data_IF_232008303723
#
_entry.id   IF_232008303723
#
_cell.length_a   1.000
_cell.length_b   1.000
_cell.length_c   1.000
_cell.angle_alpha   90.00
_cell.angle_beta   90.00
_cell.angle_gamma   90.00
#
_symmetry.space_group_name_H-M   'P 1'
#
loop_
_entity.id
_entity.type
_entity.pdbx_description
1 polymer ?
#
# COMPACT_ATOMS: atom_id res chain seq x y z
N UNK A 1 -7.04 54.98 13.27
CA UNK A 1 -7.28 53.19 13.67
C UNK A 1 -7.58 52.77 12.34
N UNK A 2 -7.10 52.07 11.63
CA UNK A 2 -7.37 51.60 10.31
C UNK A 2 -7.90 50.32 10.16
N UNK A 3 -9.06 49.51 10.83
CA UNK A 3 -9.54 48.11 10.23
C UNK A 3 -9.08 47.95 8.51
N UNK A 4 -9.31 46.85 8.44
CA UNK A 4 -9.52 45.88 7.07
C UNK A 4 -10.89 46.46 6.20
N UNK A 5 -10.65 47.23 5.38
CA UNK A 5 -11.70 47.58 3.94
C UNK A 5 -12.81 46.49 3.93
N UNK A 6 -13.53 46.64 3.29
CA UNK A 6 -14.70 45.44 3.49
C UNK A 6 -14.60 44.62 2.04
N UNK A 7 -13.35 45.12 1.04
CA UNK A 7 -13.20 44.33 -0.06
C UNK A 7 -11.49 44.19 0.34
N UNK A 8 -10.84 44.35 1.10
CA UNK A 8 -9.96 43.86 1.39
C UNK A 8 -10.45 42.36 2.82
N UNK A 9 -11.37 42.59 3.39
CA UNK A 9 -11.97 40.99 4.37
C UNK A 9 -12.45 40.47 3.42
N UNK A 10 -13.35 40.80 2.21
CA UNK A 10 -13.76 39.48 1.02
C UNK A 10 -12.96 39.56 0.15
N UNK A 11 -11.59 39.86 -0.09
CA UNK A 11 -10.50 39.09 -0.65
C UNK A 11 -9.59 38.36 0.24
N UNK A 12 -9.10 38.28 1.47
CA UNK A 12 -8.47 37.73 2.50
C UNK A 12 -9.91 36.56 2.44
N UNK A 13 -11.18 36.78 3.09
CA UNK A 13 -12.10 35.63 3.28
C UNK A 13 -12.01 34.56 1.87
N UNK A 14 -11.82 34.74 0.89
CA UNK A 14 -12.04 34.38 -0.39
C UNK A 14 -9.93 33.45 -0.34
N UNK A 15 -9.20 34.45 -0.09
CA UNK A 15 -8.04 33.05 0.10
C UNK A 15 -8.17 31.98 0.98
N UNK A 16 -8.46 32.75 2.33
CA UNK A 16 -8.38 31.79 3.29
C UNK A 16 -9.22 30.35 3.08
N UNK A 17 -10.46 30.72 2.60
CA UNK A 17 -11.82 29.41 1.90
C UNK A 17 -10.70 28.69 0.73
N UNK A 18 -10.10 29.08 0.15
CA UNK A 18 -8.89 28.49 -0.03
C UNK A 18 -7.94 27.67 -0.59
N UNK A 19 -7.04 28.02 1.51
CA UNK A 19 -5.98 27.54 1.74
C UNK A 19 -6.53 25.63 2.20
N UNK A 20 -5.31 25.04 2.04
CA UNK A 20 -5.48 23.71 2.83
C UNK A 20 -5.52 23.78 4.02
N UNK A 21 -6.05 22.98 5.28
CA UNK A 21 -5.89 22.93 6.37
C UNK A 21 -4.74 23.00 7.02
N UNK A 22 -3.37 22.46 6.58
CA UNK A 22 -2.15 22.72 6.71
C UNK A 22 -1.56 24.05 6.46
N UNK A 23 -1.75 24.36 5.84
CA UNK A 23 -1.58 26.07 5.76
C UNK A 23 -2.65 26.89 6.23
N UNK A 24 -3.75 26.75 6.46
CA UNK A 24 -4.75 27.39 7.46
C UNK A 24 -4.01 27.58 9.10
N UNK A 25 -3.25 26.26 9.08
CA UNK A 25 -2.91 25.84 10.80
C UNK A 25 -1.37 26.86 11.14
N UNK A 26 -0.56 26.94 9.69
CA UNK A 26 0.27 27.38 9.75
C UNK A 26 0.45 29.15 9.38
N UNK A 27 -0.88 29.69 8.84
CA UNK A 27 -1.07 30.83 8.80
C UNK A 27 -1.47 31.44 10.04
N UNK A 28 -2.80 30.80 10.87
CA UNK A 28 -3.07 30.89 12.41
C UNK A 28 -1.67 30.87 13.37
N UNK A 29 -1.58 30.43 13.21
CA UNK A 29 0.12 30.09 14.49
C UNK A 29 1.26 31.58 13.64
N UNK A 30 1.62 32.10 12.33
CA UNK A 30 2.41 32.95 11.91
C UNK A 30 1.42 34.44 12.21
N UNK A 31 -0.38 34.13 12.32
CA UNK A 31 -1.07 35.41 12.56
C UNK A 31 -1.05 35.84 14.40
N UNK A 32 -0.82 35.01 14.77
CA UNK A 32 -0.30 34.81 16.41
C UNK A 32 0.73 35.76 16.65
N UNK A 33 1.80 35.81 15.94
CA UNK A 33 3.31 36.21 16.06
C UNK A 33 2.89 37.80 15.14
N UNK A 34 2.11 38.31 14.79
CA UNK A 34 1.80 39.44 14.28
C UNK A 34 0.93 41.02 15.27
N UNK A 35 1.95 42.16 15.34
CA UNK A 35 0.78 43.06 16.41
C UNK A 35 0.14 43.71 15.45
N UNK A 36 -0.74 44.63 15.60
CA UNK A 36 -2.08 45.49 15.46
C UNK A 36 -3.41 45.13 15.17
N UNK A 37 -4.23 46.20 14.67
CA UNK A 37 -5.58 46.10 14.47
C UNK A 37 -5.83 45.09 12.80
N UNK A 38 -5.02 45.38 12.38
CA UNK A 38 -5.27 44.31 11.09
C UNK A 38 -4.39 43.11 11.37
N UNK A 39 -3.75 42.68 12.13
CA UNK A 39 -3.35 41.34 12.54
C UNK A 39 -4.22 40.19 13.49
N UNK A 40 -4.80 41.28 14.15
CA UNK A 40 -5.94 41.05 15.19
C UNK A 40 -7.41 40.41 13.99
N UNK A 41 -7.46 41.94 13.10
CA UNK A 41 -8.91 41.51 12.09
C UNK A 41 -8.35 40.27 11.56
N UNK A 42 -7.57 39.76 11.05
CA UNK A 42 -6.88 38.40 10.18
C UNK A 42 -7.07 36.98 10.91
N UNK A 43 -6.74 37.48 12.53
CA UNK A 43 -6.62 36.03 13.25
C UNK A 43 -8.05 35.67 13.27
N UNK A 44 -8.52 36.81 13.52
CA UNK A 44 -10.66 36.49 13.49
C UNK A 44 -10.94 36.36 12.60
N UNK A 45 -10.66 36.32 11.42
CA UNK A 45 -11.30 35.77 10.16
C UNK A 45 -10.22 34.28 10.18
N UNK A 46 -9.28 33.89 10.65
CA UNK A 46 -8.63 32.27 10.49
C UNK A 46 -9.50 31.79 11.21
N UNK A 47 -9.48 32.06 12.57
CA UNK A 47 -10.54 31.44 13.47
C UNK A 47 -11.80 30.77 13.15
N UNK A 48 -12.83 31.80 12.60
CA UNK A 48 -14.19 32.14 11.84
C UNK A 48 -14.34 30.55 10.92
N UNK A 49 -12.85 30.50 10.10
CA UNK A 49 -12.69 29.85 8.45
C UNK A 49 -12.37 28.13 9.88
N UNK A 50 -11.79 27.91 10.56
CA UNK A 50 -11.33 26.99 11.22
C UNK A 50 -12.26 26.25 12.09
N UNK A 51 -13.30 27.51 12.48
CA UNK A 51 -14.33 26.79 12.93
C UNK A 51 -15.35 26.26 12.77
N UNK A 52 -15.95 26.88 11.75
CA UNK A 52 -16.56 26.76 10.36
C UNK A 52 -16.48 25.30 9.63
N UNK A 53 -14.63 25.16 9.46
CA UNK A 53 -14.34 24.02 8.80
C UNK A 53 -14.35 22.60 9.68
N UNK A 54 -14.46 22.81 11.17
CA UNK A 54 -14.31 22.15 12.08
C UNK A 54 -15.95 21.43 12.60
N UNK A 55 -16.71 21.99 12.20
CA UNK A 55 -17.91 21.76 12.22
C UNK A 55 -18.83 21.16 11.05
N UNK A 56 -18.40 21.51 9.99
CA UNK A 56 -18.24 20.62 8.62
C UNK A 56 -18.08 19.21 8.83
N UNK A 57 -16.32 19.64 9.30
CA UNK A 57 -15.89 18.16 9.31
C UNK A 57 -16.70 17.12 10.08
N UNK A 58 -17.44 17.60 11.54
CA UNK A 58 -18.39 16.80 13.01
C UNK A 58 -19.38 16.46 12.06
N UNK A 59 -20.34 17.43 11.25
CA UNK A 59 -21.26 17.32 10.54
C UNK A 59 -21.18 16.11 9.75
N UNK A 60 -20.49 16.08 8.55
CA UNK A 60 -19.99 15.15 7.07
C UNK A 60 -19.00 14.38 7.71
N UNK A 61 -18.70 14.20 8.65
CA UNK A 61 -17.73 13.06 9.27
C UNK A 61 -18.18 11.83 8.60
N UNK A 62 -18.98 10.98 8.86
CA UNK A 62 -19.13 9.75 8.04
C UNK A 62 -19.09 9.80 6.28
N UNK A 63 -18.82 10.77 6.18
CA UNK A 63 -19.29 11.10 4.72
C UNK A 63 -17.68 11.21 4.19
N UNK A 64 -16.84 12.23 4.97
CA UNK A 64 -15.72 12.79 4.52
C UNK A 64 -14.50 11.75 3.91
N UNK A 65 -14.53 10.70 4.56
CA UNK A 65 -13.66 9.91 3.07
C UNK A 65 -14.11 9.85 1.74
N UNK A 66 -15.51 9.55 1.64
CA UNK A 66 -15.84 9.86 0.31
C UNK A 66 -15.64 11.20 -0.73
N UNK A 67 -15.14 12.28 0.41
CA UNK A 67 -14.50 13.30 -0.90
C UNK A 67 -12.50 12.91 -1.12
N UNK A 68 -12.30 12.05 -0.95
CA UNK A 68 -10.31 11.57 -0.89
C UNK A 68 -10.09 10.52 -1.67
N UNK A 69 -9.34 10.13 -2.36
CA UNK A 69 -9.31 9.18 -2.97
C UNK A 69 -8.38 8.57 -1.47
N UNK A 70 -8.26 6.82 -1.69
CA UNK A 70 -8.38 5.93 -0.98
C UNK A 70 -6.84 5.75 -0.79
N UNK A 71 -6.03 5.88 0.39
CA UNK A 71 -4.90 5.72 0.52
C UNK A 71 -4.24 4.35 -0.74
N UNK A 72 -4.75 2.96 -0.21
CA UNK A 72 -4.58 1.75 -0.85
C UNK A 72 -4.48 1.86 -2.18
N UNK A 73 -5.28 2.85 -2.83
CA UNK A 73 -5.30 2.63 -4.50
C UNK A 73 -6.66 2.01 -4.88
N UNK A 74 -7.15 1.88 -4.33
CA UNK A 74 -8.22 0.73 -4.98
C UNK A 74 -9.49 1.71 -5.15
N UNK A 75 -9.98 1.03 -6.15
CA UNK A 75 -11.06 1.57 -6.72
C UNK A 75 -12.89 1.79 -5.57
N UNK A 76 -13.48 2.68 -5.29
CA UNK A 76 -14.57 2.96 -4.26
C UNK A 76 -15.48 4.34 -4.60
N UNK A 77 -16.59 4.15 -4.57
CA UNK A 77 -17.09 5.62 -3.89
C UNK A 77 -16.32 6.71 -3.90
N UNK A 78 -16.55 7.53 -4.38
CA UNK A 78 -16.15 8.89 -4.29
C UNK A 78 -16.72 10.30 -5.07
N UNK A 79 -16.39 11.19 -4.67
CA UNK A 79 -16.87 12.54 -4.98
C UNK A 79 -15.65 13.51 -4.81
N UNK A 80 -16.09 14.60 -5.35
CA UNK A 80 -14.66 15.87 -5.60
C UNK A 80 -14.79 16.74 -4.48
N UNK A 81 -13.74 16.75 -4.03
CA UNK A 81 -13.35 17.64 -2.98
C UNK A 81 -14.02 19.01 -2.91
N UNK A 82 -14.26 19.85 -4.10
CA UNK A 82 -14.69 20.91 -4.36
C UNK A 82 -16.18 21.38 -4.04
N UNK A 83 -16.82 19.92 -3.93
CA UNK A 83 -18.76 19.83 -3.50
C UNK A 83 -18.61 20.34 -2.18
N UNK A 84 -17.75 19.57 -1.41
CA UNK A 84 -17.97 19.58 -0.07
C UNK A 84 -17.85 20.95 0.98
N UNK A 85 -17.21 22.15 0.43
CA UNK A 85 -17.62 23.98 0.82
C UNK A 85 -19.02 24.45 -0.07
N UNK A 86 -19.19 23.74 -1.14
CA UNK A 86 -20.35 24.52 -1.62
C UNK A 86 -21.91 23.29 -1.10
N UNK A 87 -21.84 22.35 -0.76
CA UNK A 87 -22.51 21.71 0.08
C UNK A 87 -22.90 22.31 1.25
N UNK A 88 -21.61 22.22 1.87
CA UNK A 88 -21.65 22.79 3.65
C UNK A 88 -22.20 24.45 3.82
N UNK A 89 -21.62 25.25 3.16
CA UNK A 89 -22.72 26.82 2.52
C UNK A 89 -24.34 26.51 2.57
N UNK A 90 -24.25 25.56 1.45
CA UNK A 90 -26.10 25.05 1.22
C UNK A 90 -26.34 24.96 2.40
N UNK A 91 -26.15 23.42 2.86
CA UNK A 91 -26.57 22.97 4.31
C UNK A 91 -27.35 24.00 5.57
N UNK A 92 -26.09 25.20 5.58
CA UNK A 92 -25.99 25.52 6.94
C UNK A 92 -26.93 27.67 6.61
N UNK A 93 -26.75 27.92 5.27
CA UNK A 93 -27.66 28.94 4.57
C UNK A 93 -28.77 29.32 6.02
N UNK A 94 -30.13 28.26 5.91
CA UNK A 94 -31.68 28.26 6.30
C UNK A 94 -30.91 28.76 8.06
N UNK A 95 -30.15 27.44 8.74
CA UNK A 95 -30.10 27.63 9.88
C UNK A 95 -29.14 28.10 10.48
N UNK A 96 -28.04 28.82 10.72
CA UNK A 96 -26.87 28.78 10.92
C UNK A 96 -26.83 29.45 12.74
N UNK A 97 -27.77 29.77 13.26
CA UNK A 97 -27.97 29.45 15.02
C UNK A 97 -28.07 27.78 15.44
N UNK A 98 -27.97 26.94 14.45
CA UNK A 98 -27.54 25.89 14.66
C UNK A 98 -25.97 25.19 15.41
N UNK A 99 -25.15 26.12 14.51
CA UNK A 99 -24.07 26.09 14.33
C UNK A 99 -23.06 25.89 15.51
N UNK A 100 -23.10 26.18 16.48
CA UNK A 100 -22.80 26.43 17.69
C UNK A 100 -23.20 25.06 18.46
N UNK A 101 -24.02 24.45 18.37
CA UNK A 101 -24.84 23.43 19.25
C UNK A 101 -23.79 22.23 18.88
N UNK A 102 -22.99 22.36 17.30
CA UNK A 102 -21.74 21.19 16.90
C UNK A 102 -20.99 21.13 17.92
N UNK A 103 -20.66 22.51 18.35
CA UNK A 103 -19.34 22.33 19.35
C UNK A 103 -19.20 21.52 20.90
N UNK A 104 -20.45 21.46 20.83
CA UNK A 104 -20.82 20.58 22.44
C UNK A 104 -20.40 19.00 22.81
N UNK A 105 -20.08 18.18 21.40
CA UNK A 105 -20.00 16.83 21.34
C UNK A 105 -20.78 16.27 21.89
N UNK A 106 -22.21 16.46 22.06
CA UNK A 106 -23.04 15.65 22.92
C UNK A 106 -24.25 15.30 22.12
N UNK A 107 -25.28 14.46 22.32
CA UNK A 107 -26.41 13.96 21.46
C UNK A 107 -26.96 14.88 20.42
N UNK A 108 -27.21 16.16 21.67
CA UNK A 108 -27.63 17.59 20.48
C UNK A 108 -26.74 17.63 19.21
N UNK A 109 -25.34 17.44 19.71
CA UNK A 109 -24.29 18.01 18.43
C UNK A 109 -24.67 16.82 17.22
N UNK A 110 -24.57 15.79 17.99
CA UNK A 110 -25.22 14.34 16.48
C UNK A 110 -26.77 14.70 16.09
N UNK A 111 -27.66 14.94 16.22
CA UNK A 111 -28.92 15.48 15.70
C UNK A 111 -28.80 16.63 15.07
N UNK A 112 -28.15 17.59 15.38
CA UNK A 112 -27.70 18.80 14.45
C UNK A 112 -26.99 18.29 13.08
N UNK A 113 -25.88 17.46 13.27
CA UNK A 113 -25.04 17.22 12.36
C UNK A 113 -26.27 16.40 11.12
N UNK A 114 -26.75 15.19 12.26
CA UNK A 114 -27.57 14.55 10.79
C UNK A 114 -29.05 14.93 10.18
N UNK A 115 -29.38 16.34 11.01
CA UNK A 115 -30.14 16.92 9.99
C UNK A 115 -29.63 18.35 9.12
N UNK A 116 -28.30 19.00 9.48
CA UNK A 116 -27.79 19.10 8.06
C UNK A 116 -27.36 18.56 7.31
N UNK A 117 -27.37 16.65 7.18
CA UNK A 117 -26.80 16.29 6.27
C UNK A 117 -28.18 16.11 5.78
N UNK A 118 -29.23 16.13 6.46
CA UNK A 118 -30.44 15.83 5.34
C UNK A 118 -30.72 17.21 5.25
N UNK A 119 -30.70 18.48 5.29
CA UNK A 119 -30.54 19.75 4.47
C UNK A 119 -29.92 19.46 3.46
N UNK A 120 -28.74 18.83 3.38
CA UNK A 120 -27.60 18.62 2.06
C UNK A 120 -28.10 18.00 1.66
N UNK A 121 -28.55 16.72 1.31
CA UNK A 121 -29.01 16.05 0.37
C UNK A 121 -30.64 16.63 -0.51
N UNK A 122 -31.21 17.10 0.36
CA UNK A 122 -32.28 18.04 -0.05
C UNK A 122 -32.01 19.00 -1.29
N UNK A 123 -30.56 19.97 -0.71
CA UNK A 123 -30.18 20.77 -1.22
C UNK A 123 -29.78 19.81 -2.37
N UNK A 124 -28.96 19.28 -2.89
CA UNK A 124 -28.45 18.84 -3.61
C UNK A 124 -29.62 18.02 -4.72
N UNK A 125 -30.85 18.01 -4.19
CA UNK A 125 -31.93 17.26 -5.35
C UNK A 125 -32.57 18.74 -5.83
N UNK A 126 -32.55 19.88 -4.80
CA UNK A 126 -33.65 20.62 -5.49
C UNK A 126 -32.49 21.63 -6.29
N UNK A 127 -31.59 21.53 -6.00
CA UNK A 127 -30.32 22.74 -6.74
C UNK A 127 -29.17 22.10 -6.99
N UNK A 128 -28.57 20.97 -7.55
CA UNK A 128 -27.58 20.41 -7.75
C UNK A 128 -26.68 21.36 -8.15
N UNK A 129 -27.45 21.90 -9.89
CA UNK A 129 -26.25 22.76 -10.69
C UNK A 129 -25.79 24.18 -9.74
N UNK A 130 -26.06 24.71 -8.89
CA UNK A 130 -25.44 25.65 -8.12
C UNK A 130 -24.18 24.78 -7.04
N UNK A 131 -24.72 23.77 -6.73
CA UNK A 131 -23.43 23.24 -5.57
C UNK A 131 -22.68 22.48 -6.31
N UNK A 132 -23.08 21.40 -7.75
CA UNK A 132 -22.20 20.52 -8.42
C UNK A 132 -22.29 21.42 -10.00
N UNK A 133 -22.19 22.11 -10.26
CA UNK A 133 -22.63 22.70 -11.76
C UNK A 133 -21.87 21.66 -12.85
N UNK A 134 -19.97 21.00 -12.58
CA UNK A 134 -19.75 19.81 -13.08
C UNK A 134 -20.60 18.81 -13.24
N UNK A 135 -21.54 18.24 -12.35
CA UNK A 135 -22.29 16.72 -12.79
C UNK A 135 -23.14 17.17 -13.76
N UNK A 136 -23.03 16.23 -14.72
CA UNK A 136 -23.52 15.68 -16.11
C UNK A 136 -24.34 14.18 -16.24
N UNK A 137 -24.30 13.91 -14.66
CA UNK A 137 -24.26 12.18 -14.65
C UNK A 137 -24.82 11.33 -14.03
N UNK A 138 -25.20 12.49 -13.03
CA UNK A 138 -26.67 12.34 -12.04
C UNK A 138 -25.90 11.70 -10.34
N UNK A 139 -24.67 11.88 -10.56
CA UNK A 139 -23.90 11.89 -9.14
C UNK A 139 -24.01 12.53 -8.01
N UNK A 140 -24.60 13.31 -7.93
CA UNK A 140 -24.96 14.66 -7.22
C UNK A 140 -26.56 13.77 -6.32
N UNK A 141 -27.32 13.05 -6.86
CA UNK A 141 -28.32 12.18 -6.50
C UNK A 141 -27.47 10.92 -5.59
N UNK A 142 -26.46 10.39 -5.58
CA UNK A 142 -25.99 9.60 -5.11
C UNK A 142 -25.38 9.57 -4.27
N UNK A 143 -24.54 10.99 -4.17
CA UNK A 143 -24.28 12.11 -2.89
C UNK A 143 -25.18 12.32 -2.16
N UNK A 144 -26.68 12.63 -2.51
CA UNK A 144 -27.71 12.97 -1.76
C UNK A 144 -27.99 11.55 -1.36
N UNK A 145 -28.21 10.72 -1.49
CA UNK A 145 -28.46 9.49 -1.18
C UNK A 145 -27.96 9.05 0.08
N UNK A 146 -26.15 9.05 -0.31
CA UNK A 146 -25.43 9.18 0.93
C UNK A 146 -25.65 9.73 2.09
N UNK A 147 -26.16 10.97 1.94
CA UNK A 147 -26.34 11.98 3.16
C UNK A 147 -27.55 11.46 3.28
N UNK A 148 -28.39 10.85 3.17
CA UNK A 148 -29.78 10.66 3.78
C UNK A 148 -29.15 9.28 4.66
N UNK A 149 -28.23 8.56 4.20
CA UNK A 149 -27.49 7.17 5.27
C UNK A 149 -26.28 7.71 6.55
N UNK A 150 -26.24 9.34 6.58
CA UNK A 150 -25.25 9.97 7.72
C UNK A 150 -25.68 9.40 9.13
N UNK A 151 -26.93 9.54 9.37
CA UNK A 151 -27.36 9.31 11.22
C UNK A 151 -27.12 7.37 11.17
N UNK A 152 -27.17 6.81 10.43
CA UNK A 152 -26.78 5.67 10.39
C UNK A 152 -25.47 5.22 10.17
N UNK A 153 -24.93 5.70 8.80
CA UNK A 153 -23.31 5.68 9.08
C UNK A 153 -22.56 5.92 10.58
N UNK A 154 -22.72 7.71 11.24
CA UNK A 154 -22.66 7.85 12.64
C UNK A 154 -22.81 6.85 13.52
N UNK A 155 -23.56 6.03 13.81
CA UNK A 155 -23.87 5.25 14.67
C UNK A 155 -23.28 3.78 14.51
N UNK A 156 -22.91 3.12 12.98
CA UNK A 156 -22.22 1.71 12.27
C UNK A 156 -20.88 2.47 12.88
N UNK A 157 -20.18 3.23 12.10
CA UNK A 157 -18.78 3.66 12.53
C UNK A 157 -18.01 3.67 13.56
N UNK A 158 -18.63 3.94 14.91
CA UNK A 158 -17.71 3.50 15.79
C UNK A 158 -17.65 2.01 16.37
N UNK A 159 -18.67 0.78 15.92
CA UNK A 159 -18.36 -0.31 15.92
C UNK A 159 -17.23 -1.07 14.96
N UNK A 160 -16.87 -0.31 13.83
CA UNK A 160 -16.50 -0.37 13.35
C UNK A 160 -14.66 -1.65 13.01
N UNK A 161 -13.98 -0.86 14.25
CA UNK A 161 -13.16 -1.36 14.89
C UNK A 161 -13.22 -3.29 15.28
N UNK A 162 -14.36 -3.22 15.97
CA UNK A 162 -15.44 -4.55 16.75
C UNK A 162 -15.26 -5.58 15.31
N UNK A 163 -15.94 -4.93 14.12
CA UNK A 163 -16.38 -5.34 12.97
C UNK A 163 -14.56 -6.19 12.26
N UNK A 164 -13.76 -5.61 12.19
CA UNK A 164 -13.02 -5.64 11.28
C UNK A 164 -12.08 -6.67 12.23
N UNK A 165 -11.83 -6.30 13.83
CA UNK A 165 -11.03 -7.34 15.23
C UNK A 165 -11.66 -8.66 15.27
N UNK A 166 -12.03 -8.87 16.47
CA UNK A 166 -12.94 -10.56 17.12
C UNK A 166 -14.19 -10.00 16.72
N UNK A 167 -14.68 -11.02 15.89
CA UNK A 167 -16.06 -11.97 15.44
C UNK A 167 -16.59 -12.27 16.21
N UNK A 168 -17.75 -12.04 17.18
CA UNK A 168 -18.76 -12.53 17.68
C UNK A 168 -20.86 -12.34 16.97
N UNK A 169 -21.11 -13.46 17.35
CA UNK A 169 -22.29 -13.09 17.17
C UNK A 169 -23.47 -11.85 17.02
N UNK A 170 -22.98 -11.07 18.43
CA UNK A 170 -23.19 -9.88 19.25
C UNK A 170 -22.98 -8.80 17.80
N UNK A 171 -21.63 -8.78 17.15
CA UNK A 171 -20.93 -7.97 16.12
C UNK A 171 -21.83 -8.11 15.13
N UNK A 172 -21.97 -9.19 15.09
CA UNK A 172 -22.79 -9.61 13.34
C UNK A 172 -24.16 -9.08 13.56
N UNK A 173 -24.79 -9.19 14.91
CA UNK A 173 -26.12 -9.11 14.65
C UNK A 173 -26.48 -7.18 14.23
N UNK A 174 -25.23 -6.56 14.95
CA UNK A 174 -25.33 -4.66 15.27
C UNK A 174 -24.66 -4.58 13.87
N UNK A 175 -23.82 -5.61 12.97
CA UNK A 175 -23.98 -4.99 11.52
C UNK A 175 -25.40 -5.47 10.67
N UNK A 176 -25.71 -6.63 10.97
CA UNK A 176 -27.07 -6.67 10.23
C UNK A 176 -28.56 -5.79 10.21
N UNK A 177 -28.22 -5.23 11.52
CA UNK A 177 -29.06 -4.25 12.13
C UNK A 177 -28.95 -2.99 11.02
N UNK A 178 -27.74 -2.34 11.11
CA UNK A 178 -27.24 -1.43 10.27
C UNK A 178 -27.48 -1.52 8.98
N UNK A 179 -27.17 -2.87 8.37
CA UNK A 179 -27.71 -2.94 6.89
C UNK A 179 -29.19 -2.84 6.60
N UNK A 180 -29.60 -3.63 7.83
CA UNK A 180 -31.16 -3.27 7.64
C UNK A 180 -31.69 -1.78 7.53
N UNK A 181 -31.29 -1.09 8.46
CA UNK A 181 -31.66 -0.16 9.10
C UNK A 181 -31.51 0.87 7.53
N UNK A 182 -30.56 0.70 6.85
CA UNK A 182 -29.75 1.27 5.63
C UNK A 182 -30.84 1.40 4.46
N UNK A 183 -30.81 -0.13 3.92
CA UNK A 183 -32.35 -0.62 3.27
C UNK A 183 -33.39 -0.12 3.56
N UNK A 184 -33.68 -0.02 4.81
CA UNK A 184 -35.03 0.79 4.88
C UNK A 184 -34.97 2.61 4.55
N UNK A 185 -34.38 2.76 4.85
CA UNK A 185 -33.81 4.34 4.26
C UNK A 185 -34.19 4.88 2.77
N UNK A 186 -33.63 3.42 1.99
CA UNK A 186 -33.60 4.20 0.27
C UNK A 186 -33.24 2.84 -0.40
N UNK A 187 -33.54 3.13 -0.79
CA UNK A 187 -32.83 1.37 -3.03
C UNK A 187 -30.90 1.64 -2.68
N UNK A 188 -31.47 0.41 -2.24
CA UNK A 188 -29.54 0.28 -2.25
C UNK A 188 -28.91 0.48 -0.84
N UNK A 189 -29.40 1.41 0.06
CA UNK A 189 -29.46 2.00 0.96
C UNK A 189 -28.07 0.91 1.78
N UNK A 190 -28.27 -0.03 2.09
CA UNK A 190 -27.10 -1.08 2.29
C UNK A 190 -26.11 -0.90 1.38
N UNK A 191 -26.17 -0.67 0.29
CA UNK A 191 -24.48 -1.00 -0.64
C UNK A 191 -23.99 0.48 -0.46
N UNK A 192 -24.63 1.69 -0.07
CA UNK A 192 -24.38 2.80 -0.22
C UNK A 192 -23.46 2.78 1.39
N UNK A 193 -24.06 2.11 2.74
CA UNK A 193 -23.98 2.07 3.65
C UNK A 193 -22.17 1.48 3.78
N UNK A 194 -22.48 0.39 3.02
CA UNK A 194 -20.83 -0.54 2.65
C UNK A 194 -20.27 0.11 2.06
N UNK A 195 -20.48 0.91 0.95
CA UNK A 195 -18.86 1.90 0.59
C UNK A 195 -18.67 3.48 1.21
N UNK A 196 -20.03 3.36 2.57
CA UNK A 196 -19.38 4.46 3.46
C UNK A 196 -18.42 4.21 4.53
N UNK A 197 -18.63 2.12 4.90
CA UNK A 197 -18.01 1.80 5.64
C UNK A 197 -16.11 1.45 5.31
N UNK A 198 -16.58 1.11 3.37
CA UNK A 198 -15.30 0.81 2.52
C UNK A 198 -14.34 1.97 2.94
N UNK A 199 -15.35 3.17 2.96
CA UNK A 199 -14.26 4.47 2.92
C UNK A 199 -13.41 5.10 3.77
N UNK A 200 -14.01 4.10 5.01
CA UNK A 200 -13.09 4.55 5.92
C UNK A 200 -12.36 3.00 7.00
N UNK A 201 -11.85 2.39 5.64
CA UNK A 201 -10.85 1.95 6.15
C UNK A 201 -9.72 1.70 5.62
N UNK A 202 -8.92 2.17 6.34
CA UNK A 202 -7.15 2.52 5.66
C UNK A 202 -6.55 1.07 4.76
N UNK A 203 -7.24 -0.21 5.55
CA UNK A 203 -6.61 -1.10 4.09
C UNK A 203 -8.07 -1.63 3.83
N UNK A 204 -8.25 -1.91 2.60
CA UNK A 204 -9.59 -2.82 1.91
C UNK A 204 -9.44 -4.03 1.72
N UNK A 205 -8.30 -4.71 2.12
CA UNK A 205 -8.87 -6.54 2.66
C UNK A 205 -9.16 -6.07 3.94
N UNK A 206 -9.61 -5.57 4.91
CA UNK A 206 -10.38 -5.71 6.40
C UNK A 206 -12.02 -5.42 6.02
N UNK A 207 -12.19 -5.44 4.74
CA UNK A 207 -14.02 -5.36 3.79
C UNK A 207 -14.16 -6.58 3.82
N UNK A 208 -13.13 -7.67 4.24
CA UNK A 208 -13.51 -9.10 4.06
C UNK A 208 -13.76 -9.63 5.48
N UNK A 209 -13.21 -9.07 6.43
CA UNK A 209 -14.08 -9.50 7.51
C UNK A 209 -15.17 -9.12 7.71
N UNK A 210 -15.81 -7.84 7.44
CA UNK A 210 -16.76 -7.13 7.23
C UNK A 210 -18.32 -8.00 6.32
N UNK A 211 -17.32 -8.50 5.39
CA UNK A 211 -18.12 -9.36 4.58
C UNK A 211 -18.63 -10.76 5.34
N UNK A 212 -17.58 -11.56 6.20
CA UNK A 212 -17.20 -12.46 6.86
C UNK A 212 -18.64 -12.38 7.85
N UNK A 213 -18.58 -11.49 8.29
CA UNK A 213 -19.12 -11.19 9.60
C UNK A 213 -20.83 -11.29 8.93
N UNK A 214 -21.36 -10.36 7.87
CA UNK A 214 -22.52 -10.50 7.87
C UNK A 214 -22.75 -11.61 6.73
N UNK A 215 -22.49 -12.31 6.18
CA UNK A 215 -22.41 -13.60 6.04
C UNK A 215 -23.42 -14.59 6.92
N UNK A 216 -24.28 -15.58 6.00
CA UNK A 216 -25.32 -16.27 6.79
C UNK A 216 -24.71 -17.59 7.71
N UNK A 217 -24.39 -17.54 8.68
CA UNK A 217 -24.05 -19.38 9.06
C UNK A 217 -25.44 -19.72 9.67
N UNK A 218 -25.42 -20.74 8.53
CA UNK A 218 -26.16 -22.09 8.29
C UNK A 218 -26.11 -22.89 7.39
N UNK A 219 -26.59 -23.97 7.98
CA UNK A 219 -26.67 -25.34 7.03
C UNK A 219 -27.24 -25.51 5.38
N UNK A 220 -27.88 -24.43 5.34
CA UNK A 220 -28.95 -24.48 4.11
C UNK A 220 -28.34 -23.68 2.84
N UNK A 221 -27.30 -22.59 3.25
CA UNK A 221 -26.16 -22.22 2.03
C UNK A 221 -25.22 -21.62 2.51
N UNK A 222 -24.13 -22.23 1.81
CA UNK A 222 -22.51 -21.79 1.68
C UNK A 222 -22.37 -20.04 2.37
N UNK A 223 -21.44 -20.04 2.88
CA UNK A 223 -21.36 -18.31 3.19
C UNK A 223 -20.97 -17.66 1.71
N UNK A 224 -19.65 -18.11 0.94
CA UNK A 224 -19.96 -17.80 -0.47
C UNK A 224 -20.62 -17.76 -1.39
N UNK A 225 -21.91 -18.58 -1.06
CA UNK A 225 -22.54 -18.70 -2.03
C UNK A 225 -23.51 -17.54 -1.75
N UNK A 226 -23.69 -17.23 -0.31
CA UNK A 226 -24.96 -16.23 0.03
C UNK A 226 -23.95 -14.92 -0.26
N UNK A 227 -22.59 -14.95 -0.18
CA UNK A 227 -22.12 -13.48 -0.28
C UNK A 227 -21.92 -13.08 -2.37
N UNK A 228 -21.98 -14.14 -2.94
CA UNK A 228 -22.01 -13.55 -4.08
C UNK A 228 -23.65 -13.57 -4.67
N UNK A 229 -24.27 -13.73 -4.10
CA UNK A 229 -25.91 -13.18 -4.22
C UNK A 229 -26.26 -11.77 -3.72
N UNK A 230 -25.15 -11.63 -2.88
CA UNK A 230 -25.28 -9.79 -1.83
C UNK A 230 -24.34 -8.69 -2.63
N UNK A 231 -24.47 -7.16 -1.89
CA UNK A 231 -23.78 -6.48 -2.17
C UNK A 231 -22.60 -6.54 -1.61
N UNK A 232 -22.48 -7.05 -0.89
CA UNK A 232 -20.79 -7.69 -0.33
C UNK A 232 -19.83 -8.49 -0.99
N UNK A 233 -20.49 -9.09 -2.45
CA UNK A 233 -20.24 -10.12 -3.21
C UNK A 233 -18.78 -8.86 -3.90
N UNK A 234 -19.64 -7.99 -4.40
CA UNK A 234 -19.15 -6.45 -5.38
C UNK A 234 -17.43 -6.38 -4.40
N UNK A 235 -17.48 -6.25 -2.91
CA UNK A 235 -16.07 -6.15 -2.92
C UNK A 235 -15.43 -6.65 -2.40
N UNK A 236 -15.81 -8.00 -2.78
CA UNK A 236 -14.92 -9.17 -2.75
C UNK A 236 -14.22 -9.62 -4.35
N UNK A 237 -14.92 -9.36 -5.21
CA UNK A 237 -15.05 -9.36 -6.55
C UNK A 237 -13.63 -7.91 -7.10
N UNK A 238 -14.10 -7.03 -6.29
CA UNK A 238 -12.68 -5.72 -6.32
C UNK A 238 -11.41 -6.03 -5.85
N UNK A 239 -11.58 -6.65 -4.19
CA UNK A 239 -10.27 -7.12 -4.20
C UNK A 239 -9.58 -8.53 -4.70
N UNK A 240 -9.99 -9.10 -5.33
CA UNK A 240 -9.78 -10.46 -6.18
C UNK A 240 -9.40 -9.85 -7.66
N UNK A 241 -9.90 -8.90 -7.96
CA UNK A 241 -9.48 -7.80 -9.53
C UNK A 241 -8.55 -7.15 -9.04
N UNK A 242 -8.05 -6.50 -7.85
CA UNK A 242 -7.12 -5.90 -7.80
C UNK A 242 -5.79 -7.24 -7.51
N UNK A 243 -5.82 -8.24 -6.44
CA UNK A 243 -4.88 -9.19 -6.64
C UNK A 243 -4.56 -9.54 -8.24
N UNK A 244 -5.70 -10.02 -8.77
CA UNK A 244 -5.35 -10.61 -10.32
C UNK A 244 -4.46 -10.20 -10.64
N UNK A 245 -4.88 -8.38 -10.76
CA UNK A 245 -3.69 -7.62 -11.37
C UNK A 245 -2.21 -7.56 -10.81
N UNK A 246 -2.43 -7.33 -9.65
CA UNK A 246 -0.99 -7.03 -8.98
C UNK A 246 0.01 -8.22 -9.53
N UNK A 247 -0.66 -9.60 -9.14
CA UNK A 247 -0.24 -10.94 -9.53
C UNK A 247 0.34 -11.00 -11.02
N UNK A 248 -0.52 -10.29 -11.95
CA UNK A 248 0.53 -9.96 -13.43
C UNK A 248 0.93 -9.33 -13.48
N UNK A 249 1.10 -7.83 -13.07
CA UNK A 249 2.55 -6.85 -12.58
C UNK A 249 3.59 -8.05 -12.25
N UNK A 250 3.58 -8.52 -10.74
CA UNK A 250 4.12 -9.15 -10.15
C UNK A 250 4.79 -10.33 -11.55
N UNK A 251 4.23 -11.15 -12.07
CA UNK A 251 4.26 -12.16 -12.80
C UNK A 251 5.48 -11.69 -14.06
N UNK A 252 5.21 -10.86 -14.44
CA UNK A 252 5.89 -9.42 -15.83
C UNK A 252 6.86 -8.65 -15.61
N UNK A 253 7.31 -8.58 -14.03
CA UNK A 253 8.65 -8.08 -13.81
C UNK A 253 9.73 -8.35 -14.03
N UNK A 254 10.66 -7.32 -14.46
CA UNK A 254 12.22 -7.98 -14.80
C UNK A 254 12.74 -7.04 -14.27
N UNK A 255 13.40 -7.75 -13.20
CA UNK A 255 14.64 -7.21 -12.26
C UNK A 255 15.77 -6.81 -13.18
N UNK A 256 15.85 -7.25 -14.32
CA UNK A 256 17.66 -7.00 -15.06
C UNK A 256 17.12 -6.11 -16.13
N UNK A 257 15.96 -5.24 -15.98
CA UNK A 257 15.70 -3.85 -16.97
C UNK A 257 16.59 -2.42 -16.17
N UNK A 258 16.55 -2.10 -16.90
CA UNK A 258 17.22 -0.78 -15.90
C UNK A 258 16.70 0.06 -15.36
N UNK A 259 15.12 0.27 -15.35
CA UNK A 259 14.23 0.78 -14.82
C UNK A 259 13.34 -0.10 -13.45
N UNK A 260 14.13 -1.00 -12.88
CA UNK A 260 13.14 -2.32 -12.26
C UNK A 260 13.56 -1.54 -11.35
N UNK A 261 12.00 -1.22 -10.20
CA UNK A 261 12.25 -1.06 -9.19
C UNK A 261 11.84 -1.91 -7.83
N UNK A 262 12.24 -2.60 -7.11
CA UNK A 262 12.70 -3.98 -6.16
C UNK A 262 11.68 -3.45 -5.23
N UNK A 263 12.18 -2.27 -4.72
CA UNK A 263 11.21 -1.51 -3.50
C UNK A 263 9.44 -1.94 -3.64
N UNK A 264 9.08 -1.17 -4.93
CA UNK A 264 7.58 -1.33 -5.50
C UNK A 264 7.39 -3.02 -5.43
N UNK A 265 8.25 -3.61 -6.30
CA UNK A 265 8.07 -4.82 -6.76
C UNK A 265 7.86 -5.61 -5.02
N UNK A 266 8.25 -5.61 -4.13
CA UNK A 266 8.46 -6.35 -2.81
C UNK A 266 7.10 -5.69 -2.00
N UNK A 267 6.91 -4.47 -1.98
CA UNK A 267 5.42 -3.75 -1.96
C UNK A 267 4.25 -4.48 -2.15
N UNK A 268 4.59 -4.58 -3.87
CA UNK A 268 3.35 -5.72 -4.50
C UNK A 268 2.87 -7.01 -4.08
N UNK A 269 4.23 -7.84 -4.09
CA UNK A 269 4.44 -9.20 -3.85
C UNK A 269 3.76 -9.23 -2.18
N UNK A 270 4.34 -8.31 -1.27
CA UNK A 270 3.76 -8.33 0.63
C UNK A 270 2.50 -8.27 0.19
N UNK A 271 1.86 -6.91 -0.17
CA UNK A 271 0.21 -7.05 -0.37
C UNK A 271 -0.65 -8.20 -1.13
N UNK A 272 -0.04 -8.88 -2.23
CA UNK A 272 -1.12 -9.93 -2.32
C UNK A 272 -0.82 -11.09 -1.58
N UNK A 273 0.39 -11.37 -0.59
CA UNK A 273 0.95 -12.11 0.00
C UNK A 273 0.30 -11.73 1.80
N UNK A 274 -0.86 -10.82 1.87
CA UNK A 274 -1.17 -10.55 2.88
C UNK A 274 -2.81 -10.12 2.62
N UNK A 275 -2.69 -10.24 1.25
CA UNK A 275 -4.47 -9.91 0.76
C UNK A 275 -4.54 -11.38 1.00
N UNK A 276 -3.86 -12.70 0.72
CA UNK A 276 -4.27 -14.11 0.29
C UNK A 276 -4.62 -14.36 1.56
N UNK A 277 -3.61 -14.17 2.86
CA UNK A 277 -3.84 -14.89 4.48
C UNK A 277 -4.94 -14.28 4.73
N UNK A 278 -5.55 -12.66 4.63
CA UNK A 278 -6.46 -12.72 4.82
C UNK A 278 -7.80 -13.45 4.19
N UNK A 279 -8.04 -13.58 2.96
CA UNK A 279 -8.68 -14.32 2.46
C UNK A 279 -9.06 -15.96 3.20
N UNK A 280 -7.65 -16.12 3.20
CA UNK A 280 -7.75 -17.90 3.67
C UNK A 280 -8.18 -17.63 5.45
N UNK A 281 -8.16 -16.56 5.84
CA UNK A 281 -8.96 -16.20 7.24
C UNK A 281 -10.14 -15.74 7.30
N UNK A 282 -10.62 -14.74 6.50
CA UNK A 282 -12.11 -14.39 6.99
C UNK A 282 -13.02 -15.13 5.80
N UNK A 283 -12.67 -15.94 4.84
CA UNK A 283 -13.21 -16.41 3.58
C UNK A 283 -13.11 -17.63 3.45
N UNK A 284 -13.92 -18.77 4.17
CA UNK A 284 -13.92 -19.99 3.69
C UNK A 284 -14.63 -20.27 2.20
N UNK A 285 -13.36 -20.17 0.99
CA UNK A 285 -14.11 -20.35 -0.10
C UNK A 285 -13.94 -21.79 -0.63
N UNK A 286 -14.43 -22.73 -1.73
CA UNK A 286 -14.62 -23.57 -2.33
C UNK A 286 -13.45 -23.81 -3.35
N UNK A 287 -12.71 -24.54 -3.18
CA UNK A 287 -12.07 -25.07 -4.58
C UNK A 287 -12.10 -24.98 -5.79
N UNK A 288 -13.21 -24.88 -6.14
CA UNK A 288 -13.81 -25.22 -7.68
C UNK A 288 -14.69 -23.89 -8.19
N UNK A 289 -15.24 -23.38 -6.70
CA UNK A 289 -15.91 -21.48 -7.42
C UNK A 289 -15.17 -20.92 -7.89
N UNK A 290 -15.82 -19.74 -8.43
CA UNK A 290 -14.90 -18.56 -9.04
C UNK A 290 -13.88 -17.95 -8.36
N UNK A 291 -14.09 -18.01 -7.13
CA UNK A 291 -13.43 -16.85 -6.36
C UNK A 291 -12.22 -17.83 -5.42
N UNK A 292 -12.43 -19.04 -5.60
CA UNK A 292 -11.45 -20.54 -5.04
C UNK A 292 -10.84 -20.62 -6.38
N UNK A 293 -10.80 -20.28 -7.18
CA UNK A 293 -9.76 -20.73 -9.04
C UNK A 293 -8.97 -19.52 -9.22
N UNK A 294 -9.52 -17.92 -9.01
CA UNK A 294 -9.11 -17.03 -8.80
C UNK A 294 -7.95 -16.51 -8.10
N UNK A 295 -8.15 -16.82 -6.56
CA UNK A 295 -7.32 -16.84 -5.55
C UNK A 295 -6.15 -17.79 -6.04
N UNK A 296 -6.39 -19.48 -6.73
CA UNK A 296 -5.09 -20.29 -7.12
C UNK A 296 -4.51 -19.78 -8.14
N UNK A 297 -5.60 -18.99 -8.88
CA UNK A 297 -4.80 -18.64 -10.40
C UNK A 297 -3.41 -17.29 -9.93
N UNK A 298 -4.02 -16.53 -9.31
CA UNK A 298 -2.96 -15.43 -8.68
C UNK A 298 -1.85 -15.75 -8.02
N UNK A 299 -1.79 -17.15 -6.81
CA UNK A 299 -1.09 -17.78 -6.21
C UNK A 299 -0.22 -18.37 -7.00
N UNK A 300 -0.78 -19.41 -8.20
CA UNK A 300 0.12 -20.12 -9.28
C UNK A 300 0.86 -19.25 -10.03
N UNK A 301 0.37 -18.36 -10.26
CA UNK A 301 1.32 -17.15 -11.39
C UNK A 301 1.94 -16.75 -10.69
N UNK A 302 1.96 -15.84 -9.58
CA UNK A 302 3.13 -15.46 -8.61
C UNK A 302 3.81 -16.46 -8.57
N UNK A 303 3.91 -18.11 -7.79
CA UNK A 303 4.65 -19.16 -7.74
C UNK A 303 5.57 -19.35 -8.60
N UNK A 304 5.07 -19.59 -10.20
CA UNK A 304 6.17 -19.90 -11.16
C UNK A 304 6.82 -18.91 -11.34
N UNK A 305 6.15 -17.51 -11.78
CA UNK A 305 7.47 -16.62 -12.03
C UNK A 305 8.36 -16.24 -11.22
N UNK A 306 8.10 -16.50 -9.86
CA UNK A 306 9.58 -16.72 -8.85
C UNK A 306 10.18 -18.05 -9.20
N UNK A 307 10.15 -19.13 -9.49
CA UNK A 307 10.64 -20.32 -9.57
C UNK A 307 11.43 -20.55 -10.86
N UNK A 308 10.67 -19.56 -11.66
CA UNK A 308 11.54 -18.71 -12.96
C UNK A 308 12.49 -18.24 -12.94
N UNK A 309 12.76 -17.40 -11.90
CA UNK A 309 13.32 -16.12 -11.15
C UNK A 309 14.97 -16.79 -10.42
N UNK A 310 14.28 -17.93 -9.57
CA UNK A 310 15.42 -18.69 -9.03
C UNK A 310 16.10 -18.94 -9.86
N UNK A 311 15.62 -20.19 -10.77
CA UNK A 311 16.60 -20.93 -12.23
C UNK A 311 17.72 -19.39 -12.94
N UNK A 312 16.76 -18.06 -12.87
CA UNK A 312 17.51 -17.30 -13.89
C UNK A 312 18.69 -16.68 -13.02
N UNK A 313 18.27 -16.46 -11.77
CA UNK A 313 19.63 -16.34 -10.26
C UNK A 313 20.82 -17.27 -10.40
N UNK A 314 20.84 -18.56 -10.94
CA UNK A 314 21.56 -19.33 -10.51
C UNK A 314 22.41 -19.15 -11.99
N UNK A 315 21.71 -19.01 -13.09
CA UNK A 315 22.10 -19.00 -14.27
C UNK A 315 23.18 -17.59 -14.47
N UNK A 316 22.73 -16.58 -13.95
CA UNK A 316 23.27 -15.49 -13.94
C UNK A 316 24.57 -14.97 -13.02
N UNK A 317 24.36 -15.75 -12.00
CA UNK A 317 25.70 -16.21 -10.92
C UNK A 317 26.61 -16.82 -12.09
N UNK A 318 26.78 -17.74 -12.19
CA UNK A 318 27.50 -18.69 -13.24
C UNK A 318 28.02 -18.06 -14.42
N UNK A 319 27.21 -17.57 -15.15
CA UNK A 319 27.51 -16.40 -15.96
C UNK A 319 28.96 -15.08 -15.72
N UNK A 320 28.89 -14.82 -14.38
CA UNK A 320 29.94 -14.02 -13.53
C UNK A 320 30.99 -14.71 -12.89
N UNK A 321 30.92 -15.94 -12.44
CA UNK A 321 32.06 -16.61 -12.45
C UNK A 321 32.93 -17.61 -13.55
N UNK A 322 33.36 -16.95 -13.81
CA UNK A 322 34.12 -18.51 -14.95
C UNK A 322 34.92 -19.31 -14.58
N UNK A 323 35.16 -20.27 -15.11
CA UNK A 323 35.78 -21.41 -14.57
C UNK A 323 36.41 -22.15 -15.57
N UNK A 324 37.61 -22.45 -15.00
CA UNK A 324 38.67 -23.14 -15.89
C UNK A 324 38.88 -24.66 -15.87
N UNK A 325 38.89 -25.76 -16.77
CA UNK A 325 39.43 -27.11 -16.20
C UNK A 325 41.40 -26.65 -16.38
N UNK A 326 41.75 -27.35 -15.02
CA UNK A 326 42.86 -27.32 -14.30
C UNK A 326 43.25 -28.53 -14.44
N UNK A 327 44.55 -29.22 -14.96
CA UNK A 327 44.48 -30.60 -14.78
C UNK A 327 45.74 -30.73 -13.58
N UNK A 328 44.87 -32.06 -12.53
CA UNK A 328 45.31 -32.46 -10.96
C UNK A 328 46.85 -33.26 -11.38
N UNK A 329 46.20 -34.37 -11.60
CA UNK A 329 47.00 -36.22 -12.25
C UNK A 329 46.71 -36.22 -13.50
N UNK A 330 47.55 -36.83 -14.20
CA UNK A 330 46.93 -37.70 -15.53
C UNK A 330 45.37 -36.88 -16.44
N UNK A 331 44.47 -37.44 -16.35
CA UNK A 331 43.59 -37.07 -17.57
C UNK A 331 42.45 -36.54 -16.32
N UNK A 332 42.92 -37.00 -15.11
CA UNK A 332 42.01 -35.89 -14.58
C UNK A 332 42.03 -34.45 -13.86
N UNK A 333 40.43 -33.66 -14.57
CA UNK A 333 40.49 -32.61 -14.77
C UNK A 333 40.03 -31.94 -13.58
N UNK A 334 40.12 -30.99 -12.68
CA UNK A 334 39.18 -30.16 -11.95
C UNK A 334 38.44 -28.26 -12.53
N UNK A 335 37.84 -28.15 -12.04
CA UNK A 335 36.91 -26.77 -12.38
C UNK A 335 37.67 -25.90 -11.49
N UNK A 336 38.36 -24.97 -11.97
CA UNK A 336 38.99 -23.93 -10.78
C UNK A 336 38.53 -22.40 -11.49
N UNK A 337 38.26 -21.87 -10.21
CA UNK A 337 37.81 -19.92 -11.04
C UNK A 337 39.20 -19.51 -11.86
N UNK A 338 38.68 -18.77 -13.41
CA UNK A 338 39.84 -18.50 -13.58
C UNK A 338 39.14 -16.53 -13.71
N UNK A 339 41.07 -16.24 -13.18
CA UNK A 339 40.94 -14.95 -12.37
C UNK A 339 41.14 -13.86 -13.57
N UNK A 340 41.29 -13.91 -14.83
CA UNK A 340 41.80 -13.43 -16.11
C UNK A 340 40.12 -12.99 -16.57
N UNK A 341 40.78 -11.78 -17.85
CA UNK A 341 39.39 -10.98 -18.53
C UNK A 341 38.38 -10.12 -17.51
N UNK A 342 37.29 -9.09 -18.30
CA UNK A 342 36.63 -8.11 -17.49
C UNK A 342 35.39 -8.97 -17.17
N UNK A 343 34.66 -8.57 -16.47
CA UNK A 343 33.22 -8.80 -16.23
C UNK A 343 32.61 -8.44 -17.25
N UNK A 344 32.27 -8.88 -17.77
CA UNK A 344 30.64 -7.92 -18.67
C UNK A 344 29.73 -7.37 -17.92
N UNK A 345 29.51 -5.74 -17.69
CA UNK A 345 28.71 -5.08 -16.96
C UNK A 345 27.47 -5.10 -17.10
N UNK A 346 27.01 -5.67 -18.36
CA UNK A 346 25.40 -5.91 -18.53
C UNK A 346 25.15 -7.37 -17.28
N UNK A 347 25.95 -8.33 -17.88
CA UNK A 347 26.38 -9.80 -16.84
C UNK A 347 26.06 -9.93 -15.55
N UNK A 348 27.09 -8.55 -14.90
CA UNK A 348 27.11 -8.19 -13.01
C UNK A 348 25.79 -7.62 -12.71
N UNK A 349 25.31 -6.89 -14.43
CA UNK A 349 23.80 -6.08 -13.15
C UNK A 349 22.62 -7.08 -13.43
N UNK A 350 22.80 -8.26 -14.30
CA UNK A 350 22.10 -9.24 -14.36
C UNK A 350 22.16 -10.04 -12.97
N UNK A 351 23.12 -10.38 -12.77
CA UNK A 351 23.25 -11.31 -11.60
C UNK A 351 23.10 -10.40 -10.25
N UNK A 352 23.60 -9.05 -10.21
CA UNK A 352 23.00 -8.78 -9.11
C UNK A 352 21.07 -8.39 -8.55
N UNK A 353 20.80 -8.02 -9.56
CA UNK A 353 19.47 -7.61 -9.69
C UNK A 353 18.59 -9.43 -9.26
N UNK A 354 19.17 -10.21 -10.22
CA UNK A 354 18.10 -12.11 -9.72
C UNK A 354 18.79 -11.99 -8.31
N UNK A 355 20.15 -11.58 -7.85
CA UNK A 355 20.22 -12.22 -6.40
C UNK A 355 19.95 -11.34 -5.39
N UNK A 356 19.43 -9.79 -4.99
CA UNK A 356 19.13 -8.89 -5.10
C UNK A 356 17.55 -9.60 -4.65
N UNK A 357 16.43 -9.99 -5.76
CA UNK A 357 15.59 -10.42 -5.94
C UNK A 357 15.25 -11.88 -4.83
N UNK A 358 15.88 -12.63 -4.81
CA UNK A 358 16.21 -14.09 -4.07
C UNK A 358 16.20 -13.82 -2.40
N UNK A 359 16.78 -12.40 -2.01
CA UNK A 359 16.96 -12.24 -0.65
C UNK A 359 15.53 -11.77 -0.49
N UNK A 360 15.22 -10.61 -1.40
CA UNK A 360 13.96 -9.84 -1.10
C UNK A 360 12.89 -10.62 -0.96
N UNK A 361 12.56 -11.81 -1.81
CA UNK A 361 10.93 -12.57 -1.57
C UNK A 361 10.96 -13.31 -0.54
N UNK A 362 12.02 -13.13 0.72
CA UNK A 362 11.70 -13.72 1.84
C UNK A 362 10.93 -13.37 2.67
N UNK A 363 9.62 -14.55 2.92
CA UNK A 363 8.72 -13.86 3.87
C UNK A 363 7.30 -14.03 2.55
N UNK A 364 7.34 -13.33 1.49
CA UNK A 364 5.98 -13.41 0.81
C UNK A 364 6.16 -15.08 -0.35
N UNK A 365 7.19 -15.35 -0.01
CA UNK A 365 7.19 -17.03 -0.54
C UNK A 365 6.59 -17.90 0.11
N UNK A 366 6.35 -17.53 1.10
CA UNK A 366 5.85 -18.69 2.11
C UNK A 366 4.32 -18.76 1.73
N UNK A 367 3.74 -17.41 1.19
CA UNK A 367 2.17 -17.64 1.18
C UNK A 367 2.26 -18.15 -0.29
N UNK A 368 3.08 -18.29 -1.30
CA UNK A 368 3.27 -18.40 -2.51
C UNK A 368 3.19 -19.84 -2.66
N UNK A 369 3.83 -20.77 -1.45
CA UNK A 369 4.61 -22.35 -1.51
C UNK A 369 5.73 -22.08 -2.39
N UNK A 370 5.81 -21.36 -2.34
CA UNK A 370 7.72 -21.24 -2.94
C UNK A 370 8.53 -21.37 -1.77
N UNK A 371 8.77 -21.19 -0.73
CA UNK A 371 9.73 -20.60 0.40
C UNK A 371 10.78 -21.39 0.29
N UNK A 372 10.51 -23.26 0.06
CA UNK A 372 11.79 -24.44 -0.34
C UNK A 372 12.31 -24.21 -1.24
N UNK A 373 11.89 -23.78 -2.33
CA UNK A 373 12.72 -23.48 -3.91
C UNK A 373 13.40 -22.08 -3.46
N UNK A 374 13.46 -21.12 -3.20
CA UNK A 374 13.74 -20.03 -2.76
C UNK A 374 14.96 -20.20 -1.61
N UNK A 375 14.66 -21.14 -0.74
CA UNK A 375 15.65 -21.56 0.47
C UNK A 375 16.66 -22.45 -0.18
N UNK A 376 16.44 -23.57 -1.32
CA UNK A 376 17.21 -24.16 -1.76
C UNK A 376 18.03 -23.11 -2.32
N UNK A 377 17.88 -22.59 -3.65
CA UNK A 377 18.55 -21.51 -4.46
C UNK A 377 19.46 -20.86 -3.53
N UNK A 378 19.24 -20.34 -2.55
CA UNK A 378 19.86 -19.35 -1.97
C UNK A 378 20.87 -20.01 -1.03
N UNK A 379 20.64 -21.37 -0.60
CA UNK A 379 21.77 -21.91 -0.29
C UNK A 379 22.51 -22.36 -1.17
N UNK A 380 22.36 -22.87 -2.28
CA UNK A 380 23.09 -23.00 -3.40
C UNK A 380 24.16 -22.22 -3.69
N UNK A 381 23.69 -21.07 -3.95
CA UNK A 381 24.28 -19.71 -4.31
C UNK A 381 25.24 -18.97 -3.19
N UNK A 382 24.90 -20.00 -1.76
CA UNK A 382 26.09 -19.39 -1.01
C UNK A 382 26.86 -20.15 -1.35
N UNK A 383 26.63 -21.38 -1.12
CA UNK A 383 27.93 -22.33 -1.46
C UNK A 383 28.31 -22.10 -2.56
N UNK A 384 28.18 -21.81 -3.78
CA UNK A 384 28.86 -21.64 -4.74
C UNK A 384 29.80 -20.86 -5.01
N UNK A 385 28.83 -18.82 -4.42
CA UNK A 385 30.20 -17.86 -4.11
C UNK A 385 31.10 -17.86 -3.15
N UNK A 386 30.40 -18.56 -1.97
CA UNK A 386 31.90 -18.95 -1.08
C UNK A 386 32.83 -19.57 -1.47
N UNK A 387 32.77 -21.13 -2.16
CA UNK A 387 33.69 -21.85 -2.70
C UNK A 387 34.47 -21.13 -3.79
N UNK A 388 33.34 -20.66 -4.65
CA UNK A 388 34.81 -19.80 -5.91
C UNK A 388 35.88 -18.94 -5.21
N UNK A 389 34.85 -17.82 -4.58
CA UNK A 389 35.81 -16.18 -3.75
C UNK A 389 37.09 -17.44 -3.01
N UNK A 390 36.99 -18.40 -2.53
CA UNK A 390 38.12 -18.93 -1.35
C UNK A 390 38.60 -19.84 -2.35
N UNK A 391 38.95 -20.21 -3.30
CA UNK A 391 39.71 -20.94 -4.38
C UNK A 391 40.12 -19.72 -5.27
N UNK A 392 39.66 -18.54 -5.23
CA UNK A 392 39.80 -17.29 -6.00
C UNK A 392 40.83 -16.73 -5.08
N UNK A 393 40.66 -16.44 -4.35
CA UNK A 393 41.81 -15.74 -3.43
C UNK A 393 43.08 -16.71 -3.05
N UNK A 394 42.80 -17.88 -2.69
CA UNK A 394 44.32 -18.33 -2.77
C UNK A 394 45.17 -18.86 -4.45
N UNK A 395 44.22 -18.29 -5.26
CA UNK A 395 45.05 -18.86 -5.95
C UNK A 395 45.36 -16.96 -6.73
N UNK A 396 45.14 -16.14 -6.37
CA UNK A 396 45.52 -14.88 -5.83
C UNK A 396 46.90 -14.54 -5.72
N UNK A 397 46.82 -15.62 -4.40
CA UNK A 397 47.54 -15.00 -3.45
C UNK A 397 49.13 -15.96 -3.89
N UNK A 398 48.63 -16.98 -4.59
CA UNK A 398 49.92 -17.85 -5.45
C UNK A 398 50.55 -16.94 -6.79
N UNK A 399 49.71 -15.64 -6.91
CA UNK A 399 50.44 -14.85 -8.11
C UNK A 399 49.79 -15.34 -9.13
N UNK A 400 48.53 -16.07 -9.35
CA UNK A 400 48.37 -17.09 -10.28
C UNK A 400 47.20 -15.86 -11.39
N UNK A 401 47.22 -14.67 -11.22
CA UNK A 401 46.30 -13.56 -11.98
C UNK A 401 46.94 -12.96 -12.67
N UNK A 402 46.86 -12.74 -13.94
CA UNK A 402 47.65 -11.76 -14.63
C UNK A 402 47.52 -10.51 -14.53
N UNK A 403 45.98 -10.40 -14.03
CA UNK A 403 45.68 -8.89 -13.45
C UNK A 403 45.02 -9.34 -12.43
N UNK A 404 45.68 -8.45 -11.26
CA UNK A 404 45.52 -8.85 -9.71
C UNK A 404 44.37 -8.08 -9.72
N UNK A 405 43.94 -6.91 -10.18
CA UNK A 405 43.08 -5.34 -9.95
C UNK A 405 41.77 -6.24 -10.07
N UNK A 406 41.64 -6.47 -11.82
CA UNK A 406 40.65 -7.86 -12.38
C UNK A 406 40.12 -8.69 -11.34
N UNK A 407 41.05 -9.33 -11.03
CA UNK A 407 40.57 -10.16 -9.97
C UNK A 407 40.20 -9.94 -8.78
N UNK A 408 40.40 -8.70 -8.47
CA UNK A 408 39.91 -8.60 -6.58
C UNK A 408 38.75 -7.72 -7.20
N UNK A 409 38.42 -7.15 -8.19
CA UNK A 409 37.33 -6.96 -8.37
C UNK A 409 35.89 -7.65 -8.62
N UNK A 410 36.15 -8.93 -9.03
CA UNK A 410 35.73 -9.99 -9.09
C UNK A 410 35.02 -10.87 -8.10
N UNK A 411 36.11 -10.62 -7.10
CA UNK A 411 35.92 -11.34 -5.82
C UNK A 411 35.24 -10.32 -4.89
N UNK A 412 35.56 -9.09 -5.18
CA UNK A 412 34.27 -7.91 -4.55
C UNK A 412 33.04 -8.02 -4.98
N UNK A 413 32.59 -8.54 -6.49
CA UNK A 413 31.55 -8.59 -6.67
C UNK A 413 30.54 -10.33 -6.16
N UNK A 414 31.63 -11.22 -6.17
CA UNK A 414 31.31 -12.20 -5.34
C UNK A 414 30.54 -12.10 -3.94
N UNK A 415 31.76 -11.47 -3.22
CA UNK A 415 31.18 -10.78 -1.86
C UNK A 415 29.79 -9.89 -1.70
N UNK A 416 29.71 -9.21 -3.11
CA UNK A 416 28.31 -8.27 -2.96
C UNK A 416 27.50 -9.17 -3.26
N UNK A 417 27.21 -10.12 -4.19
CA UNK A 417 26.13 -11.27 -4.50
C UNK A 417 25.65 -11.91 -3.40
N UNK A 418 26.84 -12.45 -2.68
CA UNK A 418 26.60 -12.91 -1.08
C UNK A 418 25.48 -12.30 -0.22
N UNK A 419 25.86 -10.69 -0.13
CA UNK A 419 25.05 -9.77 0.96
C UNK A 419 23.72 -9.70 0.02
N UNK A 420 23.45 -9.50 -1.12
CA UNK A 420 22.44 -9.66 -1.86
C UNK A 420 21.47 -10.63 -1.84
N UNK A 421 21.37 -11.76 -1.77
CA UNK A 421 21.03 -12.93 -1.43
C UNK A 421 20.53 -13.19 -0.05
N UNK A 422 21.15 -12.29 1.12
CA UNK A 422 21.04 -12.42 2.64
C UNK A 422 22.29 -13.28 3.60
N UNK A 423 23.21 -13.53 2.26
CA UNK A 423 24.26 -14.66 3.28
C UNK A 423 25.65 -13.86 3.94
N UNK A 424 24.56 -12.65 4.81
CA UNK A 424 25.59 -11.13 5.46
C UNK A 424 26.82 -12.17 6.06
N UNK A 425 26.70 -12.54 6.57
CA UNK A 425 28.05 -13.39 6.84
C UNK A 425 29.58 -13.84 6.30
N UNK A 426 28.73 -15.22 5.46
CA UNK A 426 29.59 -15.03 4.25
C UNK A 426 30.08 -13.95 3.68
N UNK A 427 29.27 -13.33 2.92
CA UNK A 427 29.78 -11.63 2.66
C UNK A 427 30.66 -11.01 3.45
N UNK A 428 30.85 -10.77 4.82
CA UNK A 428 31.94 -10.02 5.37
C UNK A 428 32.63 -11.00 5.82
N UNK A 429 32.70 -11.87 5.83
CA UNK A 429 33.81 -13.10 5.57
C UNK A 429 34.99 -12.88 4.46
N UNK A 430 34.50 -13.17 3.54
CA UNK A 430 34.94 -12.67 2.15
C UNK A 430 35.92 -11.11 1.92
N UNK A 431 34.64 -10.67 1.98
CA UNK A 431 35.85 -9.15 2.16
C UNK A 431 36.74 -8.78 3.35
N UNK A 432 36.69 -9.65 4.42
CA UNK A 432 37.98 -9.37 5.49
C UNK A 432 38.75 -10.05 4.70
N UNK A 433 38.98 -11.17 4.33
CA UNK A 433 40.21 -12.04 3.56
C UNK A 433 40.88 -11.55 3.16
N UNK A 434 39.87 -10.63 1.83
CA UNK A 434 40.36 -9.84 0.47
C UNK A 434 41.41 -9.14 0.81
N UNK A 435 40.87 -8.29 2.02
CA UNK A 435 42.18 -6.80 2.72
C UNK A 435 42.75 -7.74 2.83
N UNK A 436 43.17 -9.05 3.82
CA UNK A 436 44.21 -9.33 4.18
C UNK A 436 45.28 -9.71 3.30
N UNK A 437 44.67 -10.61 2.29
CA UNK A 437 45.34 -10.97 0.89
C UNK A 437 46.13 -9.67 1.25
N UNK A 438 45.83 -8.42 0.47
CA UNK A 438 46.53 -6.98 0.09
C UNK A 438 47.19 -6.35 1.01
N UNK A 439 47.20 -6.72 2.26
CA UNK A 439 48.44 -6.74 2.96
C UNK A 439 49.67 -6.97 3.16
N UNK A 440 49.67 -8.65 2.92
CA UNK A 440 50.40 -9.35 2.97
C UNK A 440 51.38 -9.33 1.83
N UNK A 441 50.87 -8.80 0.96
CA UNK A 441 51.23 -8.73 -0.66
C UNK A 441 52.52 -7.30 -0.63
N UNK A 442 52.01 -6.66 0.35
CA UNK A 442 52.61 -5.39 0.75
C UNK A 442 53.96 -5.49 1.68
N UNK A 443 53.74 -6.76 2.14
CA UNK A 443 55.03 -6.89 3.35
C UNK A 443 56.25 -8.15 2.75
N UNK A 444 56.09 -8.49 2.00
CA UNK A 444 57.39 -9.48 1.47
C UNK A 444 58.34 -8.68 0.47
N UNK A 445 59.41 -8.57 0.88
CA UNK A 445 60.60 -7.62 0.47
C UNK A 445 61.17 -8.36 -0.53
N UNK A 446 61.82 -7.60 -1.94
CA UNK A 446 62.12 -8.10 -2.98
C UNK A 446 63.16 -9.02 -2.16
N UNK A 447 63.58 -10.48 -2.83
CA UNK A 447 64.52 -11.43 -2.66
C UNK A 447 65.88 -11.02 -3.33
N UNK A 448 67.01 -10.47 -3.09
CA UNK A 448 68.17 -10.20 -3.57
C UNK A 448 68.23 -11.74 -4.51
#
# INVERSE_FOLDING_TARGET
MADLSVAQRAALAQLIERCPDRVLTQLSGLAGTMAGDRAADLRDMIEVEALDRRRRNIAFGPLLPLFQPRADGLPGLGFPPAVLGRLWRSATRNEPELLPQLDRADDLSRMIADRLCLSAAFALRDRAGEIWPEDASGQAQELAACLDLAATARRALPHLPDWIGRSGPETAAELKLALRQAAGIAPEGASRLLEIIFAHLEDARLILRVAALAAPGGRELSAETALGESELGLFVDRILLALARRAAEAAAFDPARGEADLDVFKADLDWCAETLAEIDMALPLKADSAWGKAVRQARLKVALSLSERFSAAERAVDAVLPVERTALVGRMTRPTPRLDGAVEAVAADRARALAALVGLVRGPAAVFGCEAERRQTAEALTGRLAAWADEAMERLNDGMAADEAAARKRIILTAELLGLIGAREASRTVRRRLMASGAASRASPPAA
#
